data_IF_718298797097
#
_entry.id   IF_718298797097
#
_cell.length_a   1.000
_cell.length_b   1.000
_cell.length_c   1.000
_cell.angle_alpha   90.00
_cell.angle_beta   90.00
_cell.angle_gamma   90.00
#
_symmetry.space_group_name_H-M   'P 1'
#
loop_
_entity.id
_entity.type
_entity.pdbx_description
1 polymer ?
#
# COMPACT_ATOMS: atom_id res chain seq x y z
N UNK A 1 5.66 -7.96 5.58
CA UNK A 1 4.67 -7.62 6.25
C UNK A 1 3.42 -8.73 5.00
N UNK A 2 2.30 -9.61 6.05
CA UNK A 2 1.26 -10.06 5.74
C UNK A 2 -0.02 -9.14 5.55
N UNK A 3 -0.80 -9.13 5.07
CA UNK A 3 -1.97 -8.85 5.68
C UNK A 3 -3.18 -9.70 5.34
N UNK A 4 -4.09 -10.28 5.87
CA UNK A 4 -4.75 -11.33 5.50
C UNK A 4 -4.28 -12.70 6.01
N UNK A 5 -4.45 -13.17 7.03
CA UNK A 5 -3.30 -14.65 7.96
C UNK A 5 -3.71 -16.08 7.59
N UNK A 6 -4.86 -16.00 7.23
CA UNK A 6 -5.67 -17.33 7.10
C UNK A 6 -6.31 -17.08 5.64
N UNK A 7 -6.18 -17.96 5.04
CA UNK A 7 -6.54 -17.68 3.09
C UNK A 7 -7.69 -18.24 3.12
N UNK A 8 -8.58 -19.04 4.27
CA UNK A 8 -9.82 -19.19 4.61
C UNK A 8 -10.68 -18.23 5.30
N UNK A 9 -10.64 -17.22 5.72
CA UNK A 9 -11.14 -16.09 6.41
C UNK A 9 -11.63 -14.59 5.62
N UNK A 10 -12.43 -15.26 5.06
CA UNK A 10 -13.40 -14.44 4.48
C UNK A 10 -13.87 -12.97 5.14
N UNK A 11 -14.26 -13.34 5.91
CA UNK A 11 -14.25 -11.78 6.43
C UNK A 11 -13.14 -10.67 6.83
N UNK A 12 -12.23 -10.85 6.45
CA UNK A 12 -10.66 -10.15 6.36
C UNK A 12 -11.00 -8.96 5.07
N UNK A 13 -11.69 -9.52 4.41
CA UNK A 13 -12.35 -8.30 2.97
C UNK A 13 -13.02 -6.88 3.62
N UNK A 14 -12.47 -6.97 4.77
CA UNK A 14 -12.99 -5.69 5.66
C UNK A 14 -11.85 -4.78 5.89
N UNK A 15 -10.74 -5.63 6.19
CA UNK A 15 -9.41 -4.93 5.78
C UNK A 15 -8.98 -3.93 4.80
N UNK A 16 -8.84 -2.39 5.25
CA UNK A 16 -8.40 -1.19 4.57
C UNK A 16 -7.40 -0.92 5.14
N UNK A 17 -6.08 -0.64 4.34
CA UNK A 17 -4.49 -0.26 5.19
C UNK A 17 -4.00 0.45 3.79
N UNK A 18 -3.75 0.98 4.24
CA UNK A 18 -2.39 2.70 3.81
C UNK A 18 -1.18 1.93 3.80
N UNK A 19 -0.41 2.12 3.27
CA UNK A 19 1.53 2.21 3.54
C UNK A 19 1.88 2.89 2.72
N UNK A 20 1.96 4.03 3.26
CA UNK A 20 3.15 5.52 2.99
C UNK A 20 4.34 5.35 2.87
N UNK A 21 4.98 6.35 2.73
CA UNK A 21 6.39 7.24 3.19
C UNK A 21 7.23 5.43 4.00
N UNK A 22 7.43 4.64 3.42
CA UNK A 22 8.09 3.51 4.11
C UNK A 22 9.19 3.04 3.32
N UNK A 23 10.25 2.99 4.12
CA UNK A 23 11.18 2.37 3.05
C UNK A 23 11.72 0.97 3.57
N UNK A 24 11.63 0.11 2.27
CA UNK A 24 11.23 -1.61 2.65
C UNK A 24 13.13 -1.60 2.35
N UNK A 25 14.16 -1.82 2.87
CA UNK A 25 15.48 -1.94 2.55
C UNK A 25 16.27 -3.52 3.01
N UNK A 26 16.76 -4.44 1.96
CA UNK A 26 17.71 -5.44 2.23
C UNK A 26 16.36 -6.90 2.65
N UNK A 27 15.35 -6.71 2.67
CA UNK A 27 14.03 -7.80 2.90
C UNK A 27 13.98 -8.67 1.65
N UNK A 28 12.97 -10.05 2.13
CA UNK A 28 13.16 -11.04 0.98
C UNK A 28 12.26 -11.22 0.37
N UNK A 29 11.34 -10.47 1.00
CA UNK A 29 9.74 -10.35 0.39
C UNK A 29 8.53 -9.81 1.20
N UNK A 30 7.20 -9.50 0.56
CA UNK A 30 5.83 -9.16 1.17
C UNK A 30 6.42 -7.45 1.43
N UNK A 31 6.03 -6.86 0.76
CA UNK A 31 6.02 -5.72 1.17
C UNK A 31 4.77 -4.84 0.41
N UNK A 32 3.58 -5.02 1.10
CA UNK A 32 3.25 -6.69 1.46
C UNK A 32 2.95 -7.60 0.58
N UNK A 33 2.61 -8.61 1.25
CA UNK A 33 1.80 -9.81 0.57
C UNK A 33 0.38 -9.60 1.46
N UNK A 34 -0.50 -9.26 0.62
CA UNK A 34 -2.30 -9.19 0.62
C UNK A 34 -3.24 -10.53 0.17
N UNK A 35 -4.08 -10.49 1.81
CA UNK A 35 -5.11 -11.46 1.06
C UNK A 35 -6.65 -10.93 1.14
N UNK A 36 -7.82 -11.07 1.00
CA UNK A 36 -9.17 -10.61 0.99
C UNK A 36 -9.62 -8.84 1.05
N UNK A 37 -8.38 -8.28 1.67
CA UNK A 37 -8.28 -6.63 2.09
C UNK A 37 -7.83 -5.73 0.65
N UNK A 38 -8.09 -4.58 1.12
CA UNK A 38 -7.75 -3.70 0.14
C UNK A 38 -6.92 -2.81 0.91
N UNK A 39 -5.51 -2.42 0.21
CA UNK A 39 -4.64 -1.96 0.56
C UNK A 39 -3.78 -0.93 -0.80
N UNK A 40 -3.85 0.10 -0.10
CA UNK A 40 -3.37 1.49 -0.89
C UNK A 40 -1.63 1.80 -0.73
N UNK A 41 -1.20 1.42 -1.66
CA UNK A 41 0.39 2.20 -1.75
C UNK A 41 1.51 2.93 -2.47
N UNK A 42 1.72 3.86 -1.82
CA UNK A 42 1.62 5.39 -2.25
C UNK A 42 3.32 5.98 -1.64
N UNK A 43 3.84 6.38 -2.56
CA UNK A 43 5.31 6.73 -1.88
C UNK A 43 6.25 6.40 -0.60
N UNK A 44 6.65 4.94 -1.21
CA UNK A 44 7.42 3.85 -0.56
C UNK A 44 8.48 3.83 -1.38
N UNK A 45 9.56 3.81 -0.89
CA UNK A 45 10.71 2.99 -1.60
C UNK A 45 11.51 1.50 -1.41
N UNK A 46 11.59 0.44 -2.20
CA UNK A 46 12.24 -0.56 -1.49
C UNK A 46 12.99 -0.76 -2.51
N UNK A 47 14.15 -1.70 -1.68
CA UNK A 47 15.39 -1.86 -2.35
C UNK A 47 15.86 -3.19 -1.67
N UNK A 48 16.70 -3.64 -2.87
CA UNK A 48 17.41 -4.67 -2.55
C UNK A 48 16.49 -6.02 -1.89
N UNK A 49 15.32 -5.86 -2.15
CA UNK A 49 14.63 -7.23 -2.35
C UNK A 49 14.90 -8.29 -3.36
N UNK A 50 14.85 -9.82 -2.43
CA UNK A 50 15.17 -10.84 -2.49
C UNK A 50 14.45 -11.88 -3.63
N UNK A 51 13.03 -11.77 -3.54
CA UNK A 51 12.19 -12.67 -4.16
C UNK A 51 11.09 -11.49 -5.13
N UNK A 52 10.31 -11.28 -3.85
CA UNK A 52 8.98 -9.61 -4.21
C UNK A 52 9.27 -8.92 -3.86
N UNK A 53 8.18 -7.87 -4.48
CA UNK A 53 7.92 -6.78 -3.43
C UNK A 53 6.58 -6.74 -2.68
N UNK A 54 5.60 -6.31 -4.01
CA UNK A 54 4.09 -6.33 -3.72
C UNK A 54 3.40 -7.44 -4.03
N UNK A 55 2.75 -8.42 -3.73
CA UNK A 55 2.02 -9.10 -4.02
C UNK A 55 0.26 -9.58 -3.66
N UNK A 56 -0.33 -9.29 -4.29
CA UNK A 56 -1.97 -9.64 -4.11
C UNK A 56 -2.18 -11.33 -4.08
N UNK A 57 -2.76 -11.76 -3.54
CA UNK A 57 -2.83 -13.99 -3.34
C UNK A 57 -4.60 -13.68 -3.13
N UNK A 58 -4.95 -14.72 -3.73
CA UNK A 58 -6.14 -15.83 -3.87
C UNK A 58 -7.30 -14.64 -2.82
N UNK A 59 -8.06 -14.25 -3.61
CA UNK A 59 -9.17 -14.05 -2.70
C UNK A 59 -10.43 -15.30 -2.77
N UNK A 60 -9.74 -16.35 -1.79
CA UNK A 60 -10.08 -17.57 -1.37
C UNK A 60 -11.68 -18.44 -1.66
N UNK A 61 -12.42 -18.78 -2.04
CA UNK A 61 -13.87 -19.52 -1.71
C UNK A 61 -14.89 -19.07 -0.66
N UNK A 62 -15.50 -17.82 -1.65
CA UNK A 62 -16.85 -17.73 -0.90
C UNK A 62 -17.45 -19.57 -1.04
N UNK A 63 -17.84 -20.23 -0.17
CA UNK A 63 -18.54 -21.57 -0.21
C UNK A 63 -19.67 -21.77 -1.26
N UNK A 64 -20.07 -20.66 -1.91
CA UNK A 64 -21.09 -20.50 -2.75
C UNK A 64 -20.81 -20.34 -3.98
N UNK A 65 -19.68 -19.67 -4.59
CA UNK A 65 -19.82 -19.08 -5.91
C UNK A 65 -18.19 -19.59 -6.28
N UNK A 66 -18.37 -20.49 -7.38
CA UNK A 66 -16.90 -21.72 -7.87
C UNK A 66 -16.09 -20.74 -8.95
N UNK A 67 -15.87 -19.77 -8.37
CA UNK A 67 -14.67 -19.12 -9.10
C UNK A 67 -13.72 -18.36 -8.87
N UNK A 68 -12.53 -19.11 -8.65
CA UNK A 68 -11.27 -18.30 -7.79
C UNK A 68 -10.76 -17.57 -8.84
N UNK A 69 -10.86 -16.24 -7.72
CA UNK A 69 -10.15 -14.88 -8.32
C UNK A 69 -9.29 -14.59 -7.66
N UNK A 70 -7.67 -14.04 -8.18
CA UNK A 70 -6.58 -13.92 -8.09
C UNK A 70 -6.66 -12.75 -7.77
N UNK A 71 -5.88 -11.62 -6.95
CA UNK A 71 -6.17 -10.66 -6.04
C UNK A 71 -5.35 -9.59 -7.49
N UNK A 72 -5.84 -7.96 -7.25
CA UNK A 72 -5.46 -7.47 -8.71
C UNK A 72 -4.63 -6.55 -8.13
N UNK A 73 -3.59 -6.14 -8.62
CA UNK A 73 -2.56 -5.36 -8.64
C UNK A 73 -2.29 -3.93 -9.69
N UNK A 74 -3.18 -2.58 -9.46
CA UNK A 74 -2.79 -1.63 -10.24
C UNK A 74 -1.98 -0.86 -9.94
N UNK A 75 -0.98 -0.69 -10.54
CA UNK A 75 0.26 0.48 -10.73
C UNK A 75 0.11 1.71 -11.31
N UNK A 76 0.28 2.53 -11.13
CA UNK A 76 0.67 4.00 -11.69
C UNK A 76 1.68 5.17 -10.68
N UNK A 77 1.90 5.38 -11.94
CA UNK A 77 3.37 6.72 -11.76
C UNK A 77 4.54 6.10 -10.66
N UNK A 78 4.31 4.71 -10.91
CA UNK A 78 5.48 3.99 -10.20
C UNK A 78 7.06 4.28 -10.92
N UNK A 79 8.08 4.14 -10.14
CA UNK A 79 9.13 4.74 -10.43
C UNK A 79 10.67 3.37 -10.83
N UNK A 80 10.71 2.43 -11.73
CA UNK A 80 11.63 1.30 -11.36
C UNK A 80 12.73 1.30 -11.81
N UNK A 81 13.54 1.34 -11.20
CA UNK A 81 14.95 1.20 -10.83
C UNK A 81 15.90 0.10 -10.95
N UNK A 82 17.41 0.30 -12.38
CA UNK A 82 18.12 -1.29 -12.08
C UNK A 82 17.41 -2.41 -12.33
N UNK A 83 17.11 -2.17 -13.74
CA UNK A 83 15.78 -3.45 -14.20
C UNK A 83 14.80 -4.28 -13.66
N UNK A 84 14.43 -3.47 -12.25
CA UNK A 84 13.04 -4.01 -11.45
C UNK A 84 12.17 -3.89 -12.67
N UNK A 85 10.64 -4.90 -12.37
CA UNK A 85 10.33 -4.95 -13.49
C UNK A 85 8.47 -5.00 -12.58
N UNK A 86 7.54 -3.83 -12.80
CA UNK A 86 6.44 -4.25 -12.47
C UNK A 86 5.37 -5.27 -13.21
N UNK A 87 4.46 -5.90 -12.70
CA UNK A 87 3.88 -6.92 -13.04
C UNK A 87 2.27 -6.81 -12.97
N UNK A 88 2.13 -5.62 -14.11
CA UNK A 88 0.86 -5.36 -14.42
C UNK A 88 -0.37 -6.36 -14.94
N UNK A 89 -1.23 -6.66 -13.68
CA UNK A 89 -2.46 -7.64 -14.43
C UNK A 89 -3.23 -6.81 -14.55
N UNK A 90 -3.80 -7.04 -15.88
CA UNK A 90 -4.68 -6.19 -15.87
C UNK A 90 -6.11 -6.85 -15.90
N UNK A 91 -6.76 -7.12 -14.77
CA UNK A 91 -7.81 -7.89 -14.34
C UNK A 91 -8.92 -6.74 -14.27
N UNK A 92 -10.25 -7.56 -15.01
CA UNK A 92 -11.46 -6.93 -14.68
C UNK A 92 -12.41 -7.11 -13.53
N UNK A 93 -12.19 -5.74 -12.76
CA UNK A 93 -12.64 -5.49 -11.67
C UNK A 93 -12.59 -4.42 -10.59
N UNK A 94 -12.97 -3.10 -11.35
CA UNK A 94 -13.15 -1.69 -10.47
C UNK A 94 -14.49 -2.10 -8.86
N UNK A 95 -15.18 -2.82 -9.06
CA UNK A 95 -15.82 -2.66 -7.78
C UNK A 95 -14.77 -3.03 -6.64
N UNK A 96 -13.69 -3.95 -6.37
CA UNK A 96 -13.71 -3.68 -5.43
C UNK A 96 -11.90 -2.65 -4.70
N UNK A 97 -12.00 -1.96 -5.54
CA UNK A 97 -10.44 -0.87 -5.54
C UNK A 97 -10.47 0.01 -3.89
N UNK A 98 -9.55 -0.07 -3.54
CA UNK A 98 -9.61 0.73 -2.64
C UNK A 98 -9.29 2.42 -3.13
N UNK A 99 -10.55 3.33 -2.87
CA UNK A 99 -10.36 4.61 -3.29
C UNK A 99 -9.80 5.25 -2.45
N UNK A 100 -8.87 6.08 -2.30
CA UNK A 100 -8.03 7.06 -1.49
C UNK A 100 -9.24 8.16 -1.15
N UNK A 101 -9.84 8.63 -2.13
CA UNK A 101 -10.77 9.74 -1.99
C UNK A 101 -12.25 10.11 -0.87
N UNK A 102 -12.11 8.13 -0.39
CA UNK A 102 -13.21 8.01 0.86
C UNK A 102 -12.09 8.02 2.35
N UNK A 103 -11.00 7.83 2.26
CA UNK A 103 -10.05 7.72 3.03
C UNK A 103 -9.18 9.79 3.52
N UNK A 104 -9.06 10.01 2.62
CA UNK A 104 -7.60 11.33 2.34
C UNK A 104 -8.91 12.28 1.39
N UNK A 105 -9.07 13.76 2.63
CA UNK A 105 -9.75 14.42 2.25
C UNK A 105 -8.69 15.72 1.11
N UNK A 106 -7.35 15.55 1.65
CA UNK A 106 -6.18 16.19 0.58
C UNK A 106 -5.23 15.04 0.46
N UNK A 107 -4.66 15.12 -0.89
CA UNK A 107 -3.70 13.98 -1.56
C UNK A 107 -2.36 14.59 -1.38
N UNK A 108 -1.56 14.09 0.20
CA UNK A 108 -0.27 13.93 -0.01
C UNK A 108 0.65 13.20 -0.91
N UNK A 109 -0.18 13.12 -2.31
CA UNK A 109 0.71 11.76 -3.12
C UNK A 109 1.52 12.67 -4.07
N UNK A 110 2.58 12.65 -3.77
CA UNK A 110 3.96 12.96 -4.60
C UNK A 110 4.14 12.27 -5.80
N UNK A 111 4.53 12.60 -7.26
CA UNK A 111 5.26 11.80 -8.26
C UNK A 111 6.86 11.23 -7.61
N UNK A 112 7.21 9.94 -8.53
CA UNK A 112 7.85 9.23 -7.90
C UNK A 112 9.30 9.60 -8.49
N UNK A 113 10.51 10.11 -7.65
CA UNK A 113 10.95 10.94 -7.91
C UNK A 113 12.39 10.67 -7.51
N UNK A 114 13.87 10.78 -7.92
CA UNK A 114 15.27 10.48 -7.60
C UNK A 114 15.09 11.02 -5.63
N UNK A 115 14.79 12.76 -5.58
CA UNK A 115 14.38 13.48 -4.75
C UNK A 115 13.51 12.88 -3.59
N UNK A 116 12.61 12.26 -3.76
CA UNK A 116 11.58 11.60 -2.99
C UNK A 116 12.28 10.29 -2.57
N UNK A 117 13.29 9.88 -3.37
CA UNK A 117 13.72 8.15 -3.08
C UNK A 117 14.57 9.27 -2.10
N UNK A 118 15.75 9.75 -2.22
CA UNK A 118 16.74 10.54 -0.92
C UNK A 118 15.90 10.72 0.11
N UNK A 119 14.81 11.43 0.16
CA UNK A 119 14.16 12.07 1.34
C UNK A 119 13.31 10.60 2.28
N UNK A 120 13.40 9.63 1.80
CA UNK A 120 12.72 8.15 1.98
C UNK A 120 13.96 7.81 2.85
N UNK A 121 14.76 7.32 1.94
CA UNK A 121 16.28 7.20 3.01
C UNK A 121 16.86 7.28 4.03
N UNK A 122 16.43 9.15 3.64
CA UNK A 122 17.22 9.88 5.00
C UNK A 122 15.79 9.93 5.84
N UNK A 123 14.59 9.95 6.04
CA UNK A 123 13.06 10.10 7.30
C UNK A 123 12.44 9.14 7.48
N UNK A 124 13.44 8.19 6.67
CA UNK A 124 12.03 6.64 7.17
C UNK A 124 12.84 5.89 8.50
N UNK A 125 12.14 5.54 9.08
CA UNK A 125 12.56 4.31 10.38
C UNK A 125 12.25 5.25 11.72
N UNK A 126 13.01 5.10 12.69
CA UNK A 126 13.15 5.75 14.18
C UNK A 126 13.33 6.57 14.10
N UNK A 127 13.46 7.66 14.22
CA UNK A 127 14.10 9.17 14.04
C UNK A 127 14.19 10.17 15.86
N UNK A 128 15.05 10.90 16.10
CA UNK A 128 15.36 11.39 16.93
C UNK A 128 14.40 12.96 16.74
N UNK A 129 12.79 12.86 16.30
CA UNK A 129 12.24 14.46 16.09
C UNK A 129 11.74 14.27 17.13
N UNK A 130 11.15 15.26 17.87
CA UNK A 130 10.19 15.79 18.76
C UNK A 130 8.92 15.30 18.12
N UNK A 131 7.79 14.74 18.78
CA UNK A 131 6.68 14.84 18.18
C UNK A 131 6.06 16.15 18.58
N UNK A 132 5.34 16.16 17.09
CA UNK A 132 4.14 17.35 16.32
C UNK A 132 3.38 18.04 17.77
N UNK A 133 3.77 19.26 17.83
CA UNK A 133 2.94 19.23 19.06
C UNK A 133 1.37 19.59 18.57
N UNK A 134 0.90 18.55 19.01
CA UNK A 134 -1.29 18.95 18.91
C UNK A 134 -1.29 20.05 17.98
N UNK A 135 -1.69 20.26 17.06
CA UNK A 135 -2.70 21.44 16.98
C UNK A 135 -4.25 21.43 16.51
N UNK A 136 -4.35 22.12 18.35
CA UNK A 136 -5.74 22.83 18.85
C UNK A 136 -6.11 23.03 17.71
N UNK A 137 -6.49 22.97 16.62
CA UNK A 137 -7.35 23.59 15.64
C UNK A 137 -8.93 23.75 16.45
N UNK A 138 -9.24 24.83 16.95
CA UNK A 138 -10.34 25.51 17.37
C UNK A 138 -11.00 25.97 16.12
N UNK A 139 -12.13 25.12 15.68
CA UNK A 139 -13.17 25.89 14.72
C UNK A 139 -13.55 27.16 15.21
N UNK A 140 -12.98 28.58 14.96
CA UNK A 140 -13.19 29.59 14.86
C UNK A 140 -14.30 29.95 13.48
N UNK A 141 -15.92 29.10 14.06
CA UNK A 141 -16.91 29.60 13.58
C UNK A 141 -17.18 30.71 13.63
N UNK A 142 -16.55 32.28 12.69
CA UNK A 142 -17.16 33.16 12.93
C UNK A 142 -19.00 33.35 12.19
N UNK A 143 -19.32 33.64 12.93
CA UNK A 143 -20.64 34.02 13.27
C UNK A 143 -21.73 34.68 11.88
#
# INVERSE_FOLDING_TARGET
MLIGADPSHVGDRCIEVTVCHCFFYGTRQRHPRVRFGKVHLYNNYTRNRGIYAVCASVESQAADKDEARSGLIRSEGDLFLSGAQGLLLAGVGEESMFHPSEFYPVRTLESASDSLKAALQICTGRQSIPLPTEESGACVATA
#
